data_IF_401994795137
#
_entry.id   IF_401994795137
#
_cell.length_a   1.000
_cell.length_b   1.000
_cell.length_c   1.000
_cell.angle_alpha   90.00
_cell.angle_beta   90.00
_cell.angle_gamma   90.00
#
_symmetry.space_group_name_H-M   'P 1'
#
loop_
_entity.id
_entity.type
_entity.pdbx_description
1 polymer ?
#
# COMPACT_ATOMS: atom_id res chain seq x y z
N UNK A 1 -40.94 70.20 -31.24
CA UNK A 1 -39.74 69.58 -32.50
C UNK A 1 -38.96 69.67 -31.06
N UNK A 2 -38.69 68.48 -30.41
CA UNK A 2 -37.55 68.39 -29.02
C UNK A 2 -37.15 66.43 -29.59
N UNK A 3 -36.12 65.93 -30.35
CA UNK A 3 -35.32 64.79 -30.42
C UNK A 3 -34.76 64.38 -29.02
N UNK A 4 -35.16 63.27 -29.00
CA UNK A 4 -34.58 62.92 -27.29
C UNK A 4 -33.66 61.41 -27.57
N UNK A 5 -32.73 61.76 -27.63
CA UNK A 5 -31.65 60.79 -27.71
C UNK A 5 -31.43 59.63 -27.29
N UNK A 6 -31.92 58.40 -27.54
CA UNK A 6 -31.71 57.42 -26.35
C UNK A 6 -30.16 56.72 -26.64
N UNK A 7 -29.56 56.61 -26.15
CA UNK A 7 -28.43 56.37 -25.99
C UNK A 7 -28.64 54.93 -24.99
N UNK A 8 -27.54 54.36 -25.70
CA UNK A 8 -27.29 52.68 -25.56
C UNK A 8 -27.62 52.07 -24.12
N UNK A 9 -28.50 51.29 -24.11
CA UNK A 9 -28.06 50.45 -22.54
C UNK A 9 -27.92 49.08 -22.84
N UNK A 10 -27.17 49.06 -24.45
CA UNK A 10 -27.38 47.07 -24.59
C UNK A 10 -25.49 47.06 -24.57
N UNK A 11 -25.01 47.81 -24.46
CA UNK A 11 -23.43 47.23 -24.63
C UNK A 11 -22.42 46.71 -23.25
N UNK A 12 -23.45 46.96 -21.86
CA UNK A 12 -22.66 46.87 -21.03
C UNK A 12 -23.49 45.43 -20.34
N UNK A 13 -24.48 44.67 -20.81
CA UNK A 13 -24.46 43.41 -20.11
C UNK A 13 -23.92 42.59 -20.74
N UNK A 14 -23.05 42.90 -21.94
CA UNK A 14 -22.52 41.72 -22.84
C UNK A 14 -20.97 41.48 -22.73
N UNK A 15 -20.78 42.01 -21.66
CA UNK A 15 -19.01 41.84 -21.08
C UNK A 15 -19.11 41.77 -19.57
N UNK A 16 -20.38 41.21 -18.75
CA UNK A 16 -20.53 40.64 -17.67
C UNK A 16 -20.30 39.17 -18.15
N UNK A 17 -21.69 38.82 -19.29
CA UNK A 17 -21.57 36.90 -19.13
C UNK A 17 -20.51 36.48 -20.04
N UNK A 18 -19.80 37.29 -20.75
CA UNK A 18 -18.03 36.95 -21.56
C UNK A 18 -17.42 36.29 -20.20
N UNK A 19 -17.26 37.60 -19.01
CA UNK A 19 -16.48 37.44 -17.73
C UNK A 19 -16.75 36.05 -16.96
N UNK A 20 -17.85 35.71 -16.65
CA UNK A 20 -18.81 34.20 -16.47
C UNK A 20 -18.53 33.21 -16.95
N UNK A 21 -18.68 33.06 -18.73
CA UNK A 21 -18.43 31.81 -19.23
C UNK A 21 -17.04 31.36 -19.01
N UNK A 22 -15.86 32.21 -19.21
CA UNK A 22 -14.74 31.81 -19.04
C UNK A 22 -14.21 31.41 -18.20
N UNK A 23 -14.81 32.11 -16.93
CA UNK A 23 -14.44 31.29 -15.39
C UNK A 23 -15.27 29.78 -15.57
N UNK A 24 -16.14 29.89 -15.93
CA UNK A 24 -16.62 28.18 -15.31
C UNK A 24 -16.19 27.46 -16.90
N UNK A 25 -15.08 28.12 -17.90
CA UNK A 25 -14.58 26.72 -19.10
C UNK A 25 -13.82 26.49 -18.29
N UNK A 26 -12.51 27.26 -17.44
CA UNK A 26 -11.59 27.45 -16.63
C UNK A 26 -11.73 26.15 -15.85
N UNK A 27 -12.87 26.24 -15.05
CA UNK A 27 -12.98 25.71 -13.80
C UNK A 27 -13.54 24.28 -14.43
N UNK A 28 -13.95 23.75 -15.23
CA UNK A 28 -14.46 22.44 -15.85
C UNK A 28 -13.27 22.02 -16.67
N UNK A 29 -12.71 22.72 -17.26
CA UNK A 29 -11.37 21.79 -18.13
C UNK A 29 -10.51 21.31 -16.94
N UNK A 30 -10.16 22.53 -15.60
CA UNK A 30 -9.31 21.98 -15.39
C UNK A 30 -9.79 20.51 -13.90
N UNK A 31 -10.95 20.55 -13.75
CA UNK A 31 -11.82 19.44 -13.38
C UNK A 31 -11.29 18.24 -13.73
N UNK A 32 -12.13 18.15 -15.21
CA UNK A 32 -12.02 17.17 -15.99
C UNK A 32 -10.38 16.39 -16.49
N UNK A 33 -9.25 17.44 -16.31
CA UNK A 33 -7.81 17.58 -16.38
C UNK A 33 -7.37 16.56 -15.59
N UNK A 34 -7.79 17.24 -13.87
CA UNK A 34 -7.88 16.33 -12.85
C UNK A 34 -8.09 14.69 -12.81
N UNK A 35 -9.56 14.85 -13.22
CA UNK A 35 -10.30 13.68 -13.38
C UNK A 35 -9.44 12.61 -14.11
N UNK A 36 -9.26 13.09 -15.30
CA UNK A 36 -8.70 12.19 -16.15
C UNK A 36 -7.20 11.67 -15.92
N UNK A 37 -6.38 12.35 -15.59
CA UNK A 37 -5.04 11.88 -15.05
C UNK A 37 -4.91 11.10 -14.19
N UNK A 38 -5.94 11.50 -13.12
CA UNK A 38 -6.41 10.67 -11.91
C UNK A 38 -6.31 8.95 -12.41
N UNK A 39 -7.03 8.84 -13.36
CA UNK A 39 -7.38 7.85 -14.44
C UNK A 39 -6.85 7.11 -15.13
N UNK A 40 -5.75 7.81 -15.66
CA UNK A 40 -4.27 7.32 -16.70
C UNK A 40 -3.20 6.27 -15.95
N UNK A 41 -2.54 5.67 -16.53
CA UNK A 41 -1.55 5.28 -15.90
C UNK A 41 -0.80 5.96 -16.12
N UNK A 42 0.80 5.94 -15.49
CA UNK A 42 1.98 6.21 -15.55
C UNK A 42 3.02 5.71 -16.15
N UNK A 43 3.94 6.39 -16.93
CA UNK A 43 4.79 4.91 -17.51
C UNK A 43 5.84 4.65 -16.43
N UNK A 44 6.49 3.68 -16.96
CA UNK A 44 7.51 2.97 -15.83
C UNK A 44 8.94 4.40 -16.17
N UNK A 45 9.48 4.96 -15.53
CA UNK A 45 10.72 5.59 -15.92
C UNK A 45 11.90 4.76 -15.73
N UNK A 46 12.64 4.89 -16.93
CA UNK A 46 14.27 4.06 -16.95
C UNK A 46 14.82 4.86 -17.70
N UNK A 47 15.92 5.56 -17.34
CA UNK A 47 16.62 5.64 -15.80
C UNK A 47 15.50 6.12 -14.99
N UNK A 48 15.51 5.97 -13.30
CA UNK A 48 15.10 6.63 -12.68
C UNK A 48 15.30 7.76 -12.57
N UNK A 49 14.68 8.57 -12.66
CA UNK A 49 14.40 10.65 -12.35
C UNK A 49 15.55 10.98 -11.37
N UNK A 50 16.36 11.88 -11.17
CA UNK A 50 17.76 12.30 -10.54
C UNK A 50 17.02 12.61 -9.12
N UNK A 51 15.73 13.45 -8.95
CA UNK A 51 14.90 13.64 -7.79
C UNK A 51 14.67 12.40 -7.11
N UNK A 52 14.71 11.03 -7.83
CA UNK A 52 14.82 9.81 -7.07
C UNK A 52 15.39 9.58 -7.24
N UNK A 53 16.25 9.61 -7.53
CA UNK A 53 17.84 8.89 -7.04
C UNK A 53 18.16 9.16 -5.70
N UNK A 54 19.03 7.76 -5.18
CA UNK A 54 19.37 7.49 -3.67
C UNK A 54 19.81 8.86 -3.01
N UNK A 55 20.56 9.39 -3.59
CA UNK A 55 21.48 11.25 -3.15
C UNK A 55 20.47 12.02 -2.78
N UNK A 56 19.26 11.96 -3.86
CA UNK A 56 18.25 13.12 -3.35
C UNK A 56 16.62 12.75 -2.21
N UNK A 57 16.87 11.17 -2.67
CA UNK A 57 15.63 11.09 -1.75
C UNK A 57 15.83 11.38 -0.11
N UNK A 58 14.54 12.25 0.86
CA UNK A 58 14.89 12.62 2.08
C UNK A 58 13.73 11.72 2.38
N UNK A 59 12.91 10.64 1.64
CA UNK A 59 11.81 9.91 2.44
C UNK A 59 12.15 8.36 1.97
N UNK A 60 11.22 7.85 2.70
CA UNK A 60 11.43 6.72 1.96
C UNK A 60 10.62 5.48 2.90
N UNK A 61 9.10 4.55 2.68
CA UNK A 61 8.38 4.34 3.57
C UNK A 61 7.69 3.00 3.08
N UNK A 62 7.05 2.41 3.40
CA UNK A 62 5.69 1.12 3.22
C UNK A 62 6.75 -0.03 2.25
N UNK A 63 7.69 -0.54 2.53
CA UNK A 63 8.35 -1.61 1.54
C UNK A 63 7.35 -2.79 1.47
N UNK A 64 7.30 -3.59 0.37
CA UNK A 64 6.30 -4.46 0.37
C UNK A 64 7.46 -5.38 -0.62
N UNK A 65 7.33 -6.75 -0.42
CA UNK A 65 8.59 -7.71 -1.13
C UNK A 65 7.82 -8.90 -1.71
N UNK A 66 8.36 -9.23 -1.98
CA UNK A 66 7.99 -11.16 -2.83
C UNK A 66 8.99 -12.02 -4.06
N UNK A 67 8.97 -12.95 -3.89
CA UNK A 67 9.84 -13.94 -4.33
C UNK A 67 9.25 -14.78 -5.29
N UNK A 68 9.60 -14.62 -7.04
CA UNK A 68 9.60 -15.41 -8.31
C UNK A 68 9.20 -16.38 -7.93
N UNK A 69 9.05 -17.53 -8.99
CA UNK A 69 9.07 -18.71 -8.46
C UNK A 69 10.88 -19.46 -8.93
N UNK A 70 11.76 -18.81 -9.35
CA UNK A 70 12.74 -19.32 -9.35
C UNK A 70 13.64 -18.74 -7.90
N UNK A 71 13.12 -17.86 -6.51
CA UNK A 71 13.72 -17.62 -5.88
C UNK A 71 14.10 -15.98 -6.08
N UNK A 72 14.60 -15.20 -7.09
CA UNK A 72 14.32 -13.70 -7.38
C UNK A 72 13.48 -12.80 -6.32
N UNK A 73 13.96 -12.24 -5.50
CA UNK A 73 12.97 -11.18 -4.78
C UNK A 73 13.06 -10.13 -5.36
N UNK A 74 12.07 -9.17 -5.58
CA UNK A 74 11.28 -7.96 -5.77
C UNK A 74 11.11 -7.43 -4.41
N UNK A 75 11.35 -6.10 -4.44
CA UNK A 75 10.83 -4.87 -3.09
C UNK A 75 10.89 -3.74 -4.08
N UNK A 76 9.97 -3.26 -3.40
CA UNK A 76 9.11 -1.85 -4.08
C UNK A 76 8.92 -1.17 -2.75
N UNK A 77 8.94 0.21 -2.70
CA UNK A 77 8.98 1.33 -1.86
C UNK A 77 8.07 2.88 -2.61
N UNK A 78 7.49 3.39 -1.52
CA UNK A 78 7.33 4.83 -1.93
C UNK A 78 8.10 5.92 -1.27
N UNK A 79 8.49 7.18 -2.14
CA UNK A 79 9.71 7.43 -1.55
C UNK A 79 9.27 9.32 -2.35
N UNK A 80 10.27 10.20 -1.72
CA UNK A 80 10.00 11.73 -2.18
C UNK A 80 11.26 12.36 -1.47
N UNK A 81 11.12 13.23 -1.70
CA UNK A 81 11.91 14.46 -1.26
C UNK A 81 12.29 14.92 0.41
N UNK A 82 11.28 15.16 0.83
CA UNK A 82 11.28 15.53 2.48
C UNK A 82 10.58 14.47 3.38
N UNK A 83 9.39 14.28 3.07
CA UNK A 83 8.15 13.61 3.84
C UNK A 83 7.45 12.80 2.34
N UNK A 84 6.55 12.10 3.57
CA UNK A 84 5.02 11.42 2.73
C UNK A 84 4.13 12.84 2.45
N UNK A 85 4.07 13.07 1.13
CA UNK A 85 3.77 13.65 0.37
C UNK A 85 3.13 13.94 -1.01
N UNK A 86 2.66 15.21 -1.16
CA UNK A 86 2.48 14.94 -3.38
C UNK A 86 3.58 14.58 -4.11
N UNK A 87 5.08 14.89 -3.36
CA UNK A 87 6.24 14.38 -4.62
C UNK A 87 6.33 13.03 -4.52
N UNK A 88 5.41 11.57 -3.92
CA UNK A 88 5.81 10.84 -3.59
C UNK A 88 5.76 10.11 -5.03
N UNK A 89 6.75 9.62 -5.03
CA UNK A 89 6.75 8.25 -6.48
C UNK A 89 7.09 7.19 -5.28
N UNK A 90 7.50 6.02 -6.34
CA UNK A 90 7.56 4.73 -6.31
C UNK A 90 9.06 4.50 -7.21
N UNK A 91 9.87 3.23 -6.08
CA UNK A 91 10.94 2.51 -6.80
C UNK A 91 11.02 1.24 -6.47
N UNK A 92 11.33 0.19 -7.25
CA UNK A 92 11.78 -1.05 -7.13
C UNK A 92 13.03 -1.57 -7.85
N UNK A 93 13.95 -2.69 -6.80
CA UNK A 93 14.94 -3.50 -6.35
C UNK A 93 14.63 -4.86 -6.70
N UNK A 94 15.71 -5.58 -7.19
CA UNK A 94 15.31 -6.98 -7.38
C UNK A 94 16.98 -7.83 -6.52
N UNK A 95 17.25 -8.62 -6.19
CA UNK A 95 18.13 -9.34 -5.70
C UNK A 95 17.63 -10.71 -6.28
N UNK A 96 19.13 -11.26 -7.41
CA UNK A 96 19.07 -12.65 -7.66
C UNK A 96 19.65 -13.73 -6.60
N UNK A 97 20.39 -13.67 -5.08
CA UNK A 97 21.00 -14.21 -4.31
C UNK A 97 20.30 -14.08 -3.04
N UNK A 98 19.10 -14.30 -2.84
CA UNK A 98 18.23 -14.48 -1.65
C UNK A 98 18.73 -13.21 -0.90
N UNK A 99 18.88 -11.98 -1.02
CA UNK A 99 18.97 -10.67 -0.49
C UNK A 99 20.26 -10.25 0.09
N UNK A 100 21.08 -11.41 -0.67
CA UNK A 100 22.41 -10.94 -0.21
C UNK A 100 23.29 -9.45 -0.93
N UNK A 101 22.61 -9.47 -1.98
CA UNK A 101 23.07 -7.85 -2.59
C UNK A 101 22.05 -7.69 -3.63
N UNK A 102 21.59 -6.20 -3.74
CA UNK A 102 20.44 -5.41 -4.26
C UNK A 102 20.99 -4.77 -5.51
N UNK A 103 20.07 -4.83 -6.24
CA UNK A 103 20.24 -4.08 -7.80
C UNK A 103 20.22 -2.31 -7.37
N UNK A 104 20.65 -1.34 -7.80
CA UNK A 104 20.33 -0.27 -7.81
C UNK A 104 18.64 -0.05 -8.01
N UNK A 105 17.74 0.98 -7.74
CA UNK A 105 16.30 1.18 -8.03
C UNK A 105 16.38 1.30 -9.76
N UNK A 106 15.56 0.02 -10.40
CA UNK A 106 15.91 -0.27 -11.54
C UNK A 106 14.70 0.98 -12.49
N UNK A 107 13.76 1.47 -11.67
CA UNK A 107 12.87 1.89 -12.29
C UNK A 107 12.06 2.46 -11.51
N UNK A 108 11.28 3.59 -11.77
CA UNK A 108 10.18 4.52 -10.73
C UNK A 108 9.26 4.68 -11.72
N UNK A 109 7.91 4.82 -11.38
CA UNK A 109 6.99 5.48 -11.44
C UNK A 109 6.45 7.17 -10.65
N UNK A 110 6.80 7.89 -10.97
CA UNK A 110 6.87 9.27 -10.49
C UNK A 110 6.00 10.33 -11.24
N UNK A 111 4.78 10.46 -10.81
CA UNK A 111 3.65 11.21 -11.78
C UNK A 111 3.95 12.69 -11.63
N UNK A 112 3.99 13.81 -12.69
CA UNK A 112 4.02 14.63 -12.54
C UNK A 112 2.52 15.79 -10.97
N UNK A 113 3.06 16.76 -10.69
CA UNK A 113 1.83 17.74 -10.32
C UNK A 113 1.58 17.69 -9.00
N UNK A 114 0.40 16.88 -8.74
CA UNK A 114 -0.56 17.00 -6.87
C UNK A 114 -0.44 15.16 -7.22
N UNK A 115 -0.41 14.68 -8.23
CA UNK A 115 -0.95 13.08 -8.88
C UNK A 115 0.33 12.55 -7.95
N UNK A 116 0.24 11.32 -6.83
CA UNK A 116 1.51 10.57 -6.15
C UNK A 116 0.81 8.92 -6.44
N UNK A 117 2.33 8.86 -5.78
CA UNK A 117 1.78 7.10 -5.58
C UNK A 117 2.38 6.78 -4.12
N UNK A 118 1.31 6.20 -3.85
CA UNK A 118 1.63 4.90 -2.32
C UNK A 118 1.55 3.53 -2.28
N UNK A 119 2.19 3.57 -1.29
CA UNK A 119 1.48 1.86 -0.53
C UNK A 119 1.60 0.74 -1.80
N UNK A 120 3.11 0.83 -2.53
CA UNK A 120 3.10 -0.41 -3.25
C UNK A 120 3.02 -1.89 -2.91
N UNK A 121 2.49 -2.57 -4.01
CA UNK A 121 2.36 -3.65 -3.47
C UNK A 121 3.00 -5.19 -3.85
N UNK A 122 3.50 -6.17 -3.52
CA UNK A 122 4.04 -6.84 -4.29
C UNK A 122 3.57 -8.31 -3.72
N UNK A 123 3.69 -9.04 -4.67
CA UNK A 123 2.64 -10.15 -4.57
C UNK A 123 3.23 -11.73 -5.60
N UNK A 124 3.19 -12.84 -5.35
CA UNK A 124 3.35 -13.74 -6.43
C UNK A 124 2.16 -14.59 -6.66
N UNK A 125 1.40 -14.50 -7.26
CA UNK A 125 0.06 -15.45 -7.28
C UNK A 125 0.47 -17.00 -7.53
N UNK A 126 -1.02 -17.77 -7.50
CA UNK A 126 -0.74 -19.64 -7.74
C UNK A 126 0.45 -19.91 -8.29
N UNK A 127 -0.13 -18.96 -9.70
CA UNK A 127 0.52 -19.58 -10.83
C UNK A 127 1.94 -19.45 -11.02
N UNK A 128 2.64 -18.46 -9.94
CA UNK A 128 3.70 -17.89 -10.53
C UNK A 128 3.72 -16.41 -10.44
N UNK A 129 3.13 -16.14 -10.95
CA UNK A 129 2.92 -14.97 -11.84
C UNK A 129 3.19 -13.56 -10.25
N UNK A 130 4.26 -12.86 -10.59
CA UNK A 130 4.63 -11.61 -9.90
C UNK A 130 3.63 -10.25 -10.23
N UNK A 131 3.15 -9.79 -9.50
CA UNK A 131 2.32 -8.52 -9.72
C UNK A 131 3.18 -7.44 -8.61
N UNK A 132 2.98 -6.32 -9.04
CA UNK A 132 3.38 -5.10 -8.42
C UNK A 132 1.92 -4.05 -8.43
N UNK A 133 1.51 -3.64 -7.34
CA UNK A 133 0.11 -3.45 -7.11
C UNK A 133 0.42 -1.80 -6.74
N UNK A 134 0.01 -0.61 -6.86
CA UNK A 134 0.22 0.77 -6.06
C UNK A 134 -1.08 1.06 -5.86
N UNK A 135 -1.11 2.18 -5.07
CA UNK A 135 -1.98 3.22 -5.04
C UNK A 135 -1.65 4.59 -5.95
N UNK A 136 -2.71 4.74 -6.83
CA UNK A 136 -2.65 6.22 -7.31
C UNK A 136 -3.67 7.48 -7.13
N UNK A 137 -3.48 8.62 -6.90
CA UNK A 137 -4.58 9.56 -5.92
C UNK A 137 -3.86 10.83 -6.15
N UNK A 138 -4.87 11.63 -6.15
CA UNK A 138 -4.69 13.10 -5.33
C UNK A 138 -4.65 12.91 -4.04
N UNK A 139 -3.94 13.77 -3.59
CA UNK A 139 -3.86 14.07 -2.07
C UNK A 139 -3.38 12.48 -1.22
N UNK A 140 -4.25 12.51 0.30
CA UNK A 140 -4.32 11.24 1.14
C UNK A 140 -5.66 10.62 0.80
N UNK A 141 -7.14 11.38 0.55
CA UNK A 141 -8.39 11.26 0.75
C UNK A 141 -9.11 11.21 -0.69
N UNK A 142 -8.32 11.18 -1.96
CA UNK A 142 -9.76 11.51 -3.13
C UNK A 142 -10.27 10.43 -3.43
N UNK A 143 -11.33 10.52 -3.32
CA UNK A 143 -11.87 9.35 -3.89
C UNK A 143 -11.95 8.33 -5.26
N UNK A 144 -10.63 9.09 -6.07
CA UNK A 144 -10.54 8.41 -7.50
C UNK A 144 -9.41 7.91 -7.12
N UNK A 145 -9.01 7.76 -5.89
CA UNK A 145 -8.04 6.74 -5.26
C UNK A 145 -8.08 5.62 -6.09
N UNK A 146 -7.40 5.01 -6.63
CA UNK A 146 -7.33 3.67 -7.18
C UNK A 146 -6.16 2.79 -6.97
N UNK A 147 -6.11 1.49 -6.58
CA UNK A 147 -5.07 0.15 -7.06
C UNK A 147 -4.71 0.47 -8.55
N UNK A 148 -3.48 0.15 -8.38
CA UNK A 148 -3.07 -0.49 -10.35
C UNK A 148 -2.28 -1.37 -10.07
N UNK A 149 -2.11 -2.03 -10.89
CA UNK A 149 -1.38 -3.52 -10.88
C UNK A 149 -1.13 -3.14 -12.16
N UNK A 150 0.46 -3.91 -12.20
CA UNK A 150 1.02 -4.18 -13.56
C UNK A 150 2.01 -5.51 -12.94
N UNK A 151 2.87 -6.09 -14.19
CA UNK A 151 3.63 -7.38 -13.93
C UNK A 151 4.90 -7.57 -14.63
N UNK A 152 5.77 -7.72 -14.07
CA UNK A 152 7.07 -8.13 -15.01
C UNK A 152 6.72 -8.82 -16.05
N UNK A 153 7.69 -9.18 -17.71
CA UNK A 153 7.51 -10.07 -18.17
C UNK A 153 8.16 -11.17 -18.43
N UNK A 154 9.58 -11.07 -17.23
CA UNK A 154 9.66 -12.30 -16.96
C UNK A 154 10.27 -11.88 -15.42
N UNK A 155 9.54 -12.49 -14.73
CA UNK A 155 9.79 -11.88 -13.29
C UNK A 155 11.23 -12.70 -12.25
N UNK A 156 12.33 -13.26 -13.52
CA UNK A 156 13.40 -13.61 -13.22
C UNK A 156 14.18 -12.91 -13.54
N UNK A 157 14.16 -12.02 -14.70
CA UNK A 157 15.41 -11.39 -15.18
C UNK A 157 14.75 -9.62 -14.64
N UNK A 158 16.17 -8.90 -13.72
CA UNK A 158 15.81 -7.75 -13.26
C UNK A 158 15.86 -6.71 -14.04
N UNK A 159 16.36 -6.89 -15.83
CA UNK A 159 15.94 -6.27 -16.59
C UNK A 159 14.80 -5.91 -17.48
N UNK A 160 14.08 -6.49 -17.12
CA UNK A 160 12.44 -7.64 -17.47
C UNK A 160 11.71 -5.95 -17.91
N UNK A 161 11.34 -5.88 -18.81
CA UNK A 161 10.07 -5.22 -19.08
C UNK A 161 8.70 -4.98 -18.44
N UNK A 162 8.23 -4.02 -18.32
CA UNK A 162 6.53 -4.25 -17.97
C UNK A 162 5.86 -4.02 -18.46
N UNK A 163 4.63 -4.99 -17.98
CA UNK A 163 3.05 -4.23 -18.83
C UNK A 163 2.90 -2.67 -18.20
N UNK A 164 1.63 -2.17 -19.58
CA UNK A 164 1.53 -1.15 -19.24
C UNK A 164 0.23 -1.50 -17.29
N UNK A 165 0.18 -0.63 -16.63
CA UNK A 165 -0.07 -0.93 -15.53
C UNK A 165 -2.03 -0.56 -15.68
N UNK A 166 -3.12 -1.08 -15.01
CA UNK A 166 -4.37 -1.29 -14.92
C UNK A 166 -4.86 -0.70 -14.11
N UNK A 167 -6.10 -0.28 -14.05
CA UNK A 167 -6.54 -0.05 -13.00
C UNK A 167 -7.22 -1.33 -12.55
N UNK A 168 -7.64 -1.57 -11.11
CA UNK A 168 -8.46 -2.79 -10.54
C UNK A 168 -9.09 -2.67 -9.67
N UNK A 169 -9.73 -1.46 -8.77
CA UNK A 169 -10.56 -0.90 -7.67
C UNK A 169 -10.18 0.16 -7.69
N UNK A 170 -10.98 0.68 -6.40
CA UNK A 170 -11.09 1.90 -5.51
C UNK A 170 -10.36 1.33 -4.24
N UNK A 171 -9.36 2.81 -3.90
CA UNK A 171 -9.20 2.62 -2.84
C UNK A 171 -7.45 2.18 -2.72
N UNK A 172 -7.08 1.94 -1.50
CA UNK A 172 -5.47 1.73 -1.39
C UNK A 172 -5.77 -0.29 -0.89
N UNK A 173 -4.41 -0.53 -1.41
CA UNK A 173 -4.15 -2.20 -1.09
C UNK A 173 -2.65 -1.97 -0.44
N UNK A 174 -2.35 -1.51 0.49
CA UNK A 174 -1.21 -1.86 1.55
C UNK A 174 -0.69 -3.47 1.81
N UNK A 175 -1.47 -4.38 1.77
CA UNK A 175 -1.48 -5.86 1.94
C UNK A 175 -1.27 -6.79 0.52
N UNK A 176 -1.58 -7.42 0.65
CA UNK A 176 -1.22 -9.39 -0.69
C UNK A 176 -2.58 -9.44 -0.32
N UNK A 177 -2.87 -10.04 -1.66
CA UNK A 177 -4.78 -10.40 -1.92
C UNK A 177 -3.95 -11.82 -1.30
N UNK A 178 -5.34 -12.71 -1.03
CA UNK A 178 -5.26 -14.05 -0.96
C UNK A 178 -6.10 -14.98 -2.25
N UNK A 179 -5.74 -15.93 -2.33
CA UNK A 179 -6.63 -16.59 -3.07
C UNK A 179 -7.62 -17.61 -1.93
N UNK A 180 -8.66 -17.77 -1.76
CA UNK A 180 -9.42 -18.83 -1.22
C UNK A 180 -9.03 -20.08 -1.77
N UNK A 181 -9.78 -21.06 -1.20
CA UNK A 181 -9.86 -22.57 -1.85
C UNK A 181 -10.27 -22.42 -2.70
N UNK A 182 -11.59 -21.70 -3.19
CA UNK A 182 -12.35 -21.95 -4.34
C UNK A 182 -11.54 -21.32 -5.19
N UNK A 183 -10.32 -20.73 -5.64
CA UNK A 183 -10.08 -19.98 -6.35
C UNK A 183 -10.24 -18.34 -6.54
N UNK A 184 -11.33 -17.98 -5.71
CA UNK A 184 -11.48 -16.59 -5.38
C UNK A 184 -10.31 -16.03 -5.39
N UNK A 185 -9.96 -14.51 -5.96
CA UNK A 185 -8.75 -13.90 -5.24
C UNK A 185 -9.65 -13.04 -4.03
N UNK A 186 -9.45 -12.62 -3.19
CA UNK A 186 -9.38 -11.44 -2.72
C UNK A 186 -8.60 -10.14 -2.26
N UNK A 187 -8.75 -9.25 -2.24
CA UNK A 187 -8.01 -8.05 -2.43
C UNK A 187 -8.68 -7.06 -1.75
N UNK A 188 -7.81 -7.02 -0.48
CA UNK A 188 -8.21 -6.03 0.60
C UNK A 188 -8.06 -4.55 0.39
N UNK A 189 -8.46 -3.95 0.52
CA UNK A 189 -8.85 -2.65 -0.02
C UNK A 189 -9.19 -1.50 1.18
N UNK A 190 -8.59 -1.06 1.26
CA UNK A 190 -8.79 0.53 2.57
C UNK A 190 -9.77 1.73 1.82
N UNK A 191 -10.42 2.75 2.42
CA UNK A 191 -10.89 3.43 1.48
C UNK A 191 -10.26 4.71 3.09
N UNK A 192 -9.66 5.70 3.13
CA UNK A 192 -9.42 6.35 4.37
C UNK A 192 -10.82 7.74 4.55
N UNK A 193 -10.98 8.09 5.76
CA UNK A 193 -11.38 9.10 5.99
C UNK A 193 -11.62 10.20 5.11
N UNK A 194 -12.99 11.39 4.65
CA UNK A 194 -12.32 12.10 3.68
C UNK A 194 -11.93 13.12 4.35
N UNK A 195 -11.29 13.60 5.10
CA UNK A 195 -10.57 14.63 6.01
C UNK A 195 -9.17 14.58 5.81
N UNK A 196 -8.71 16.08 4.98
CA UNK A 196 -7.18 15.63 4.66
C UNK A 196 -6.63 15.58 6.73
N UNK A 197 -5.14 14.95 6.81
CA UNK A 197 -4.85 14.77 7.91
C UNK A 197 -4.06 16.09 8.14
N UNK A 198 -4.60 16.70 8.98
CA UNK A 198 -4.75 18.28 9.38
C UNK A 198 -3.65 19.09 9.09
N UNK A 199 -3.19 19.50 7.66
CA UNK A 199 -1.81 20.24 7.72
C UNK A 199 -0.43 19.45 7.59
N UNK A 200 -0.51 18.23 7.30
CA UNK A 200 1.00 17.41 8.15
C UNK A 200 1.34 16.73 6.34
N UNK A 201 0.59 16.87 5.24
CA UNK A 201 0.78 17.01 3.95
C UNK A 201 0.64 17.58 3.05
N UNK A 202 1.68 17.56 2.55
CA UNK A 202 1.00 19.38 1.43
C UNK A 202 -0.25 19.10 0.30
N UNK A 203 -0.33 17.88 -0.51
CA UNK A 203 -1.08 17.75 -1.40
C UNK A 203 -2.58 18.32 -0.65
N UNK A 204 -3.16 17.76 0.17
CA UNK A 204 -4.64 18.64 0.44
C UNK A 204 -4.59 20.44 0.37
N UNK A 205 -3.66 20.93 0.18
CA UNK A 205 -3.14 22.62 -0.29
C UNK A 205 -2.98 22.88 -1.86
N UNK A 206 -2.57 21.70 -2.32
CA UNK A 206 -2.91 22.06 -3.69
C UNK A 206 -4.07 21.88 -4.79
N UNK A 207 -4.79 20.94 -4.11
CA UNK A 207 -6.41 20.72 -4.50
C UNK A 207 -7.24 21.12 -4.20
N UNK A 208 -8.19 22.22 -5.19
CA UNK A 208 -8.91 22.83 -4.72
C UNK A 208 -10.11 22.23 -3.74
N UNK A 209 -10.72 22.54 -3.00
CA UNK A 209 -11.93 21.82 -1.78
C UNK A 209 -12.82 21.17 -2.92
N UNK A 210 -13.42 22.21 -4.26
CA UNK A 210 -14.19 21.41 -4.66
C UNK A 210 -13.98 20.74 -5.46
N UNK A 211 -12.64 19.93 -6.16
CA UNK A 211 -12.25 18.94 -6.50
C UNK A 211 -12.09 17.25 -5.98
N UNK A 212 -12.34 17.82 -4.53
CA UNK A 212 -11.80 16.57 -3.41
C UNK A 212 -13.17 15.56 -3.84
N UNK A 213 -13.27 14.71 -4.41
CA UNK A 213 -14.28 13.13 -4.59
C UNK A 213 -14.65 12.64 -3.95
N UNK A 214 -15.81 12.39 -2.73
CA UNK A 214 -15.99 11.40 -1.52
C UNK A 214 -16.75 10.36 -1.94
N UNK A 215 -16.33 9.11 -1.79
CA UNK A 215 -17.07 7.91 -1.82
C UNK A 215 -17.41 7.31 -0.41
N UNK A 216 -18.34 7.80 0.00
CA UNK A 216 -18.78 7.79 1.96
C UNK A 216 -19.29 6.28 2.31
N UNK A 217 -19.41 5.21 1.00
CA UNK A 217 -19.93 4.02 1.08
C UNK A 217 -18.92 2.98 0.94
N UNK A 218 -17.37 3.46 0.60
CA UNK A 218 -16.23 2.77 0.77
C UNK A 218 -15.29 3.52 2.08
N UNK A 219 -15.98 3.95 2.88
CA UNK A 219 -15.25 4.36 4.24
C UNK A 219 -15.24 3.08 5.19
N UNK A 220 -14.81 2.17 5.18
CA UNK A 220 -14.52 0.94 5.41
C UNK A 220 -13.30 -0.40 5.09
N UNK A 221 -13.01 -0.68 5.60
CA UNK A 221 -12.14 -2.17 5.11
C UNK A 221 -12.70 -2.97 4.42
N UNK A 222 -12.74 -2.79 2.95
CA UNK A 222 -13.67 -3.08 1.95
C UNK A 222 -12.60 -4.41 1.36
N UNK A 223 -13.61 -5.82 1.21
CA UNK A 223 -12.72 -6.73 -0.16
C UNK A 223 -12.98 -6.12 -1.26
N UNK A 224 -12.02 -6.25 -2.01
CA UNK A 224 -12.68 -6.56 -3.56
C UNK A 224 -12.51 -8.16 -4.50
N UNK A 225 -12.79 -8.37 -5.07
CA UNK A 225 -13.08 -9.95 -5.52
C UNK A 225 -12.80 -10.39 -7.14
N UNK A 226 -12.10 -11.19 -7.59
CA UNK A 226 -11.57 -12.40 -9.04
C UNK A 226 -11.76 -12.92 -8.68
N UNK A 227 -13.00 -13.39 -9.68
CA UNK A 227 -13.03 -15.06 -9.53
C UNK A 227 -12.35 -15.50 -11.47
N UNK A 228 -11.30 -14.71 -12.03
CA UNK A 228 -11.10 -14.94 -13.23
C UNK A 228 -9.54 -14.87 -13.64
N UNK A 229 -8.65 -14.57 -12.24
CA UNK A 229 -7.32 -14.76 -12.20
C UNK A 229 -6.93 -13.38 -11.93
N UNK A 230 -7.91 -12.06 -11.77
CA UNK A 230 -7.22 -11.07 -11.43
C UNK A 230 -7.93 -10.22 -12.89
N UNK A 231 -8.15 -10.65 -13.74
CA UNK A 231 -8.55 -10.11 -15.05
C UNK A 231 -9.56 -9.32 -15.19
N UNK A 232 -10.62 -9.69 -14.37
CA UNK A 232 -11.69 -8.37 -13.44
C UNK A 232 -11.91 -8.53 -12.18
N UNK A 233 -11.72 -7.07 -11.46
CA UNK A 233 -12.30 -6.76 -10.22
C UNK A 233 -13.17 -5.88 -9.89
N UNK A 234 -14.13 -7.05 -8.84
CA UNK A 234 -15.30 -6.11 -8.47
C UNK A 234 -15.35 -6.53 -6.94
N UNK A 235 -15.98 -5.13 -6.62
CA UNK A 235 -16.71 -4.88 -5.27
C UNK A 235 -16.74 -6.09 -4.73
N UNK A 236 -16.76 -6.43 -3.36
CA UNK A 236 -17.50 -7.84 -2.64
C UNK A 236 -17.95 -7.96 -1.61
N UNK A 237 -17.20 -7.33 -0.72
CA UNK A 237 -17.95 -6.80 0.45
C UNK A 237 -17.05 -5.62 1.73
N UNK A 238 -17.78 -5.58 2.51
CA UNK A 238 -16.88 -4.74 3.71
C UNK A 238 -17.23 -4.99 4.94
N UNK A 239 -16.24 -4.83 5.88
CA UNK A 239 -16.05 -4.37 7.22
C UNK A 239 -16.14 -3.37 8.02
N UNK A 240 -17.67 -3.01 8.42
CA UNK A 240 -17.69 -1.70 9.08
C UNK A 240 -16.69 -1.36 10.11
N UNK A 241 -16.07 0.21 9.91
CA UNK A 241 -15.48 0.58 11.15
C UNK A 241 -15.80 1.78 11.99
N UNK A 242 -16.20 1.65 13.43
CA UNK A 242 -16.64 2.84 13.87
C UNK A 242 -16.25 4.09 13.51
N UNK A 243 -16.43 5.25 13.44
CA UNK A 243 -15.78 6.52 13.02
C UNK A 243 -14.77 6.56 13.91
N UNK A 244 -15.34 6.21 15.17
CA UNK A 244 -14.38 6.96 16.59
C UNK A 244 -13.12 6.41 16.55
N UNK A 245 -12.82 5.03 15.77
CA UNK A 245 -11.89 3.93 16.08
C UNK A 245 -11.25 4.25 14.16
N UNK A 246 -11.90 5.08 13.79
CA UNK A 246 -11.19 5.18 12.24
C UNK A 246 -9.62 6.08 12.14
N UNK A 247 -8.82 5.41 11.94
CA UNK A 247 -7.28 5.70 11.14
C UNK A 247 -7.25 5.53 9.58
N UNK A 248 -5.73 4.90 9.34
CA UNK A 248 -5.41 4.56 8.11
C UNK A 248 -5.77 2.42 8.59
N UNK A 249 -7.02 2.13 7.74
CA UNK A 249 -7.57 1.46 7.79
C UNK A 249 -7.14 0.33 7.20
N UNK A 250 -5.71 0.09 7.28
CA UNK A 250 -5.02 -1.32 6.47
C UNK A 250 -5.59 -2.75 6.84
N UNK A 251 -6.20 -3.32 5.97
CA UNK A 251 -6.82 -4.53 6.43
C UNK A 251 -6.25 -5.82 5.71
N UNK A 252 -5.95 -6.62 6.46
CA UNK A 252 -5.55 -7.75 5.96
C UNK A 252 -6.70 -9.23 6.38
N UNK A 253 -6.90 -10.01 5.10
CA UNK A 253 -7.66 -11.37 5.23
C UNK A 253 -6.97 -12.50 4.68
N UNK A 254 -7.06 -13.53 6.05
CA UNK A 254 -6.43 -14.90 6.03
C UNK A 254 -7.77 -16.09 5.85
N UNK A 255 -7.99 -16.95 4.72
CA UNK A 255 -8.47 -18.07 5.28
C UNK A 255 -8.66 -19.00 5.77
N UNK A 256 -9.33 -19.55 7.13
CA UNK A 256 -8.97 -20.22 7.98
C UNK A 256 -9.29 -21.84 7.49
N UNK A 257 -8.32 -23.29 8.18
CA UNK A 257 -8.65 -24.42 7.86
C UNK A 257 -10.77 -24.57 7.43
N UNK A 258 -11.23 -24.02 9.08
CA UNK A 258 -12.83 -24.26 8.66
C UNK A 258 -13.15 -23.70 7.47
N UNK A 259 -12.90 -23.09 6.66
CA UNK A 259 -13.33 -21.69 5.74
C UNK A 259 -13.70 -20.66 6.05
N UNK A 260 -13.72 -20.18 6.97
CA UNK A 260 -13.91 -18.61 7.51
C UNK A 260 -12.99 -17.91 7.08
N UNK A 261 -13.04 -16.96 6.32
CA UNK A 261 -12.06 -15.67 6.49
C UNK A 261 -12.06 -14.40 7.96
N UNK A 262 -10.82 -14.25 8.08
CA UNK A 262 -10.62 -13.95 9.27
C UNK A 262 -9.55 -12.08 8.58
N UNK A 263 -10.55 -11.15 9.01
CA UNK A 263 -9.70 -9.96 8.80
C UNK A 263 -9.32 -9.51 9.91
N UNK A 264 -7.74 -8.88 9.75
CA UNK A 264 -7.65 -8.10 10.54
C UNK A 264 -7.26 -6.98 10.38
N UNK A 265 -7.42 -5.50 10.80
CA UNK A 265 -7.47 -4.01 10.86
C UNK A 265 -6.91 -3.10 11.40
N UNK A 266 -5.69 -2.56 10.64
CA UNK A 266 -5.33 -1.16 11.49
C UNK A 266 -6.70 -0.49 11.90
N UNK A 267 -6.75 0.20 13.40
CA UNK A 267 -7.38 1.16 13.82
C UNK A 267 -6.85 2.26 14.94
N UNK A 268 -7.16 3.23 15.31
CA UNK A 268 -6.24 3.88 16.44
C UNK A 268 -5.80 3.02 17.64
N UNK A 269 -6.67 2.16 17.86
CA UNK A 269 -6.04 1.70 19.38
C UNK A 269 -5.30 0.18 18.82
N UNK A 270 -4.87 -0.15 17.96
CA UNK A 270 -3.98 -1.50 17.09
C UNK A 270 -4.58 -1.76 16.01
N UNK A 271 -5.08 -2.86 16.79
CA UNK A 271 -5.60 -4.25 15.64
C UNK A 271 -7.08 -4.16 16.09
N UNK A 272 -7.99 -3.91 14.91
CA UNK A 272 -9.52 -4.89 15.17
C UNK A 272 -9.24 -6.10 14.69
N UNK A 273 -10.52 -6.72 14.81
CA UNK A 273 -10.82 -7.92 14.03
C UNK A 273 -12.36 -8.80 13.85
N UNK A 274 -12.63 -9.12 12.84
CA UNK A 274 -14.19 -9.47 12.34
C UNK A 274 -13.55 -10.83 11.44
N UNK A 275 -14.84 -11.39 11.36
CA UNK A 275 -14.89 -12.85 10.77
C UNK A 275 -15.92 -12.52 9.53
N UNK A 276 -15.71 -13.75 8.56
CA UNK A 276 -17.07 -13.95 7.31
C UNK A 276 -17.33 -15.20 7.32
N UNK A 277 -18.03 -16.16 7.32
CA UNK A 277 -19.02 -17.23 6.75
C UNK A 277 -18.96 -17.45 5.62
N UNK A 278 -19.14 -16.39 4.55
CA UNK A 278 -19.64 -16.46 3.33
C UNK A 278 -18.94 -16.19 2.00
N UNK A 279 -17.50 -16.25 2.27
CA UNK A 279 -16.70 -16.05 1.24
C UNK A 279 -16.07 -14.70 1.44
N UNK A 280 -16.54 -13.39 2.14
CA UNK A 280 -16.30 -12.27 2.54
C UNK A 280 -16.95 -11.32 1.90
N UNK A 281 -18.59 -11.65 1.76
CA UNK A 281 -19.64 -10.80 1.18
C UNK A 281 -20.28 -9.89 2.71
N UNK A 282 -20.41 -10.70 3.69
CA UNK A 282 -20.66 -10.01 5.36
C UNK A 282 -19.54 -10.12 6.27
N UNK A 283 -19.88 -9.58 6.79
CA UNK A 283 -18.84 -9.36 7.79
C UNK A 283 -18.95 -8.95 9.43
N UNK A 284 -18.52 -9.82 10.69
CA UNK A 284 -19.75 -9.77 11.70
C UNK A 284 -18.92 -8.30 12.38
N UNK A 285 -19.65 -7.87 13.45
CA UNK A 285 -19.27 -7.07 14.19
C UNK A 285 -17.59 -6.85 14.04
N UNK A 286 -16.93 -5.51 14.14
CA UNK A 286 -15.55 -5.44 14.37
C UNK A 286 -15.17 -5.19 15.90
N UNK A 287 -14.18 -5.89 16.32
CA UNK A 287 -14.31 -5.86 17.54
C UNK A 287 -12.42 -5.79 18.09
N UNK A 288 -12.34 -5.18 19.30
CA UNK A 288 -10.72 -5.36 19.29
C UNK A 288 -10.12 -6.79 19.22
N UNK A 289 -9.13 -6.91 18.90
CA UNK A 289 -8.24 -8.16 18.62
C UNK A 289 -7.22 -8.87 19.92
N UNK A 290 -6.70 -9.61 20.48
CA UNK A 290 -6.18 -10.01 21.31
C UNK A 290 -4.46 -9.87 20.77
N UNK A 291 -4.21 -9.48 19.93
CA UNK A 291 -2.95 -9.49 19.20
C UNK A 291 -2.91 -7.44 19.17
N UNK A 292 -2.51 -7.52 20.21
CA UNK A 292 -1.95 -5.91 20.64
C UNK A 292 -0.61 -5.49 19.33
N UNK A 293 -0.83 -4.37 19.05
CA UNK A 293 0.08 -3.49 18.11
C UNK A 293 0.06 -2.03 18.35
N UNK A 294 1.07 -1.04 17.97
CA UNK A 294 0.67 0.18 17.65
C UNK A 294 -0.16 0.44 16.37
N UNK A 295 -0.51 1.85 16.57
CA UNK A 295 -1.48 2.13 15.29
C UNK A 295 -0.58 2.27 14.28
N UNK A 296 0.13 1.40 13.32
CA UNK A 296 1.10 0.51 12.51
C UNK A 296 0.81 -0.58 12.01
N UNK A 297 0.98 -0.64 10.14
CA UNK A 297 0.88 -1.76 9.49
C UNK A 297 1.53 -3.19 10.56
N UNK A 298 0.98 -4.47 10.17
CA UNK A 298 1.74 -5.50 10.58
C UNK A 298 1.26 -6.82 9.26
N UNK A 299 2.05 -7.64 9.04
CA UNK A 299 1.90 -8.72 8.13
C UNK A 299 1.24 -9.97 8.77
N UNK A 300 0.26 -10.48 8.47
CA UNK A 300 -0.33 -12.24 8.80
C UNK A 300 -0.28 -12.54 6.89
N UNK A 301 -0.01 -13.94 7.58
CA UNK A 301 -0.42 -14.99 5.82
C UNK A 301 0.13 -16.54 6.87
N UNK A 302 -0.10 -17.40 5.39
CA UNK A 302 -0.14 -18.62 5.37
C UNK A 302 1.40 -19.09 5.07
N UNK A 303 2.15 -19.82 5.94
CA UNK A 303 3.63 -20.40 5.07
C UNK A 303 2.83 -21.91 4.78
N UNK A 304 3.73 -22.15 3.91
CA UNK A 304 3.89 -23.50 2.82
C UNK A 304 3.74 -24.68 4.20
N UNK A 305 4.26 -24.71 5.33
CA UNK A 305 3.65 -26.01 6.11
C UNK A 305 2.25 -25.78 6.59
N UNK A 306 1.60 -24.25 6.18
CA UNK A 306 0.06 -24.43 7.15
C UNK A 306 0.40 -23.18 8.06
N UNK A 307 1.06 -23.10 8.71
CA UNK A 307 1.32 -22.16 9.86
C UNK A 307 0.97 -20.57 9.46
N UNK A 308 0.69 -20.04 10.52
CA UNK A 308 0.09 -18.77 10.20
C UNK A 308 1.43 -18.08 10.43
N UNK A 309 2.27 -17.08 9.78
CA UNK A 309 2.94 -15.88 10.33
C UNK A 309 2.51 -14.81 10.86
N UNK A 310 3.05 -14.21 11.78
CA UNK A 310 2.52 -12.80 12.23
C UNK A 310 4.11 -12.02 12.36
N UNK A 311 3.76 -10.92 11.36
CA UNK A 311 5.11 -10.03 12.02
C UNK A 311 4.35 -8.55 12.36
N UNK A 312 4.90 -8.24 12.97
CA UNK A 312 4.30 -7.06 13.97
C UNK A 312 5.47 -6.42 14.95
N UNK A 313 4.83 -5.30 15.37
CA UNK A 313 5.78 -4.52 16.32
C UNK A 313 5.80 -5.14 18.36
N UNK A 314 6.49 -5.77 18.20
CA UNK A 314 6.38 -5.89 20.18
C UNK A 314 5.89 -7.66 19.99
N UNK A 315 5.82 -7.87 21.32
CA UNK A 315 5.78 -8.83 22.04
C UNK A 315 3.65 -9.08 21.69
N UNK A 316 3.05 -10.24 21.53
CA UNK A 316 1.54 -10.29 20.93
C UNK A 316 0.69 -9.95 21.83
N UNK A 317 0.83 -10.29 23.08
CA UNK A 317 -0.43 -9.51 24.00
C UNK A 317 0.52 -8.13 24.48
N UNK A 318 1.23 -7.06 23.93
CA UNK A 318 1.70 -6.00 24.52
C UNK A 318 1.98 -4.83 23.68
N UNK A 319 1.31 -3.76 23.86
CA UNK A 319 0.95 -2.54 22.89
C UNK A 319 2.85 -1.81 23.18
N UNK A 320 3.32 -1.71 22.38
CA UNK A 320 4.37 -1.18 22.59
C UNK A 320 4.62 0.28 21.38
N UNK A 321 5.14 0.75 21.18
CA UNK A 321 5.69 1.84 19.86
C UNK A 321 6.04 1.10 18.55
N UNK A 322 6.60 1.78 18.14
CA UNK A 322 7.08 1.45 16.52
C UNK A 322 8.54 0.87 16.55
N UNK A 323 8.51 -0.06 17.78
CA UNK A 323 9.60 -0.67 18.06
C UNK A 323 9.52 -2.31 17.97
N UNK A 324 11.18 -2.79 18.32
CA UNK A 324 11.11 -4.43 17.69
C UNK A 324 9.68 -5.17 17.18
N UNK A 325 10.40 -5.07 15.87
CA UNK A 325 9.24 -5.92 14.87
C UNK A 325 10.16 -7.23 14.76
N UNK A 326 8.64 -8.01 15.37
CA UNK A 326 8.50 -9.24 15.79
C UNK A 326 8.17 -10.50 14.45
N UNK A 327 8.53 -11.74 14.92
CA UNK A 327 8.10 -12.57 13.92
C UNK A 327 7.09 -13.66 15.23
N UNK A 328 6.18 -14.75 14.56
CA UNK A 328 5.42 -15.10 15.38
C UNK A 328 5.31 -16.62 14.83
N UNK A 329 4.65 -17.33 14.94
CA UNK A 329 3.99 -18.62 14.11
C UNK A 329 2.51 -18.87 15.35
N UNK A 330 1.92 -19.54 14.51
CA UNK A 330 0.35 -20.33 14.91
C UNK A 330 0.03 -21.50 14.37
N UNK A 331 0.43 -22.41 14.95
CA UNK A 331 -0.39 -23.74 14.32
C UNK A 331 -1.97 -24.26 14.53
N UNK A 332 -2.71 -23.21 15.42
CA UNK A 332 -4.09 -22.98 15.42
C UNK A 332 -4.90 -22.15 15.16
N UNK A 333 -4.69 -21.73 14.07
CA UNK A 333 -5.53 -20.65 13.31
C UNK A 333 -5.28 -19.21 13.85
N UNK A 334 -4.47 -18.96 14.48
CA UNK A 334 -3.94 -17.84 15.37
C UNK A 334 -4.86 -17.47 17.10
N UNK A 335 -5.00 -18.70 17.39
CA UNK A 335 -5.54 -18.53 18.66
C UNK A 335 -4.72 -18.52 20.15
N UNK A 336 -3.26 -19.61 19.34
CA UNK A 336 -2.24 -19.26 20.39
C UNK A 336 -0.94 -18.97 18.98
N UNK A 337 -0.28 -18.39 19.58
CA UNK A 337 1.29 -17.78 18.81
C UNK A 337 2.78 -18.19 19.43
N UNK A 338 3.43 -19.02 19.09
CA UNK A 338 4.76 -19.69 18.98
C UNK A 338 5.82 -18.64 18.88
N UNK A 339 6.96 -18.77 19.08
CA UNK A 339 8.15 -18.43 18.96
C UNK A 339 8.46 -16.89 19.75
N UNK A 340 9.01 -15.77 18.73
CA UNK A 340 9.10 -14.66 18.86
C UNK A 340 10.45 -14.27 18.90
N UNK A 341 10.92 -14.01 17.71
CA UNK A 341 12.14 -13.68 16.54
C UNK A 341 12.03 -12.35 16.63
N UNK A 342 12.67 -11.36 17.17
CA UNK A 342 12.69 -10.25 17.25
C UNK A 342 13.97 -10.31 15.99
N UNK A 343 12.88 -9.26 15.35
CA UNK A 343 14.02 -9.21 13.65
C UNK A 343 14.90 -7.39 13.70
N UNK A 344 14.47 -6.61 14.22
CA UNK A 344 15.11 -5.35 14.75
C UNK A 344 14.38 -4.92 15.69
N UNK A 345 14.97 -4.78 16.60
CA UNK A 345 14.52 -4.17 18.07
C UNK A 345 14.76 -2.66 18.49
N UNK A 346 15.38 -2.02 17.15
CA UNK A 346 15.53 -0.49 16.86
C UNK A 346 14.05 0.22 17.53
N UNK A 347 14.24 1.71 17.41
CA UNK A 347 12.97 2.46 17.06
C UNK A 347 12.84 2.72 16.17
N UNK A 348 11.32 3.49 15.94
CA UNK A 348 11.19 3.82 14.55
C UNK A 348 11.05 3.02 13.58
N UNK A 349 10.86 1.57 13.62
CA UNK A 349 10.53 0.55 12.79
C UNK A 349 9.39 -0.05 12.49
N UNK A 350 9.19 0.27 11.17
CA UNK A 350 7.51 -0.18 10.82
C UNK A 350 7.09 -0.99 9.38
N UNK A 351 6.43 -1.13 9.55
CA UNK A 351 5.16 -1.69 8.04
C UNK A 351 5.85 -2.64 7.42
N UNK A 352 6.19 -4.03 8.36
CA UNK A 352 6.50 -5.32 7.74
C UNK A 352 5.63 -5.75 6.59
N UNK A 353 6.28 -6.32 5.73
CA UNK A 353 5.87 -7.13 4.68
C UNK A 353 6.63 -8.47 4.50
N UNK A 354 5.89 -9.16 4.13
CA UNK A 354 6.45 -10.64 4.28
C UNK A 354 6.26 -11.54 3.34
N UNK A 355 7.44 -12.56 2.48
CA UNK A 355 7.23 -14.03 1.47
C UNK A 355 7.78 -14.72 1.89
N UNK A 356 7.24 -16.20 2.24
CA UNK A 356 7.84 -17.73 1.68
C UNK A 356 8.89 -17.69 0.49
N UNK A 357 10.40 -18.31 0.16
CA UNK A 357 11.06 -18.18 -0.95
C UNK A 357 10.85 -19.59 -1.26
N UNK A 358 11.12 -20.25 -2.53
CA UNK A 358 10.97 -21.04 -3.14
C UNK A 358 11.64 -22.59 -2.41
N UNK A 359 12.99 -21.84 -1.95
CA UNK A 359 13.79 -22.41 -1.05
C UNK A 359 13.19 -21.98 0.76
N UNK A 360 12.12 -22.04 0.79
CA UNK A 360 11.64 -22.35 2.32
C UNK A 360 12.43 -21.44 3.18
N UNK A 361 13.05 -20.43 3.00
CA UNK A 361 12.95 -18.73 3.42
C UNK A 361 12.01 -17.66 3.52
N UNK A 362 12.04 -17.65 4.12
CA UNK A 362 10.86 -15.94 4.76
C UNK A 362 12.01 -15.12 5.19
N UNK A 363 11.36 -14.34 3.91
CA UNK A 363 11.84 -13.10 3.87
C UNK A 363 11.11 -12.21 3.98
N UNK A 364 11.63 -10.99 5.19
CA UNK A 364 10.51 -9.86 5.41
C UNK A 364 11.52 -8.54 5.24
N UNK A 365 10.39 -7.36 4.75
CA UNK A 365 10.99 -5.80 4.50
C UNK A 365 9.98 -5.16 5.93
N UNK A 366 10.93 -4.26 6.08
CA UNK A 366 10.57 -3.15 6.75
C UNK A 366 11.07 -2.15 6.44
N UNK A 367 10.97 -0.73 6.92
CA UNK A 367 11.58 1.12 7.14
C UNK A 367 11.50 0.98 8.54
N UNK A 368 13.00 2.03 8.64
CA UNK A 368 13.83 2.36 9.91
C UNK A 368 13.56 4.24 9.73
N UNK A 369 13.42 4.72 10.67
CA UNK A 369 13.23 6.43 10.39
C UNK A 369 13.31 6.91 9.12
N UNK A 370 11.49 6.81 8.42
CA UNK A 370 11.88 7.14 7.15
C UNK A 370 11.97 8.33 6.88
N UNK A 371 12.93 9.61 7.44
CA UNK A 371 13.36 10.60 6.88
C UNK A 371 14.31 11.25 7.49
N UNK A 372 14.96 10.05 8.29
CA UNK A 372 16.32 10.14 9.40
C UNK A 372 17.18 9.13 8.99
N UNK A 373 16.91 7.98 9.29
CA UNK A 373 17.94 6.94 8.56
C UNK A 373 17.78 6.71 7.23
N UNK A 374 16.40 6.48 6.88
CA UNK A 374 15.75 6.47 5.73
C UNK A 374 16.68 4.89 4.94
N UNK A 375 16.32 3.72 5.74
CA UNK A 375 16.45 2.70 5.34
C UNK A 375 15.64 1.49 5.27
N UNK A 376 15.25 1.02 4.43
CA UNK A 376 14.77 -0.17 3.79
C UNK A 376 15.45 -1.31 3.92
N UNK A 377 15.36 -2.09 5.05
CA UNK A 377 15.52 -3.90 5.39
C UNK A 377 15.42 -4.34 5.36
N UNK A 378 16.13 -5.70 4.96
CA UNK A 378 15.78 -6.94 4.93
C UNK A 378 15.86 -8.21 5.75
N UNK A 379 15.60 -9.35 6.14
CA UNK A 379 16.02 -10.35 7.28
C UNK A 379 15.20 -11.79 6.19
N UNK A 380 16.17 -12.34 6.55
CA UNK A 380 16.14 -13.94 6.05
C UNK A 380 16.25 -15.10 7.16
N UNK A 381 15.22 -15.49 6.93
CA UNK A 381 15.05 -16.74 8.48
C UNK A 381 14.38 -17.86 7.69
N UNK A 382 14.33 -18.60 8.87
CA UNK A 382 12.83 -19.87 8.38
C UNK A 382 12.10 -19.66 9.78
N UNK A 383 10.92 -21.06 9.08
CA UNK A 383 10.00 -20.85 10.55
C UNK A 383 10.58 -22.04 11.63
N UNK A 384 11.83 -22.56 11.98
CA UNK A 384 12.59 -23.37 12.65
C UNK A 384 12.98 -21.87 13.52
N UNK A 385 13.67 -20.80 12.82
CA UNK A 385 14.12 -19.67 13.84
C UNK A 385 13.53 -19.03 14.41
N UNK A 386 12.43 -18.66 13.60
CA UNK A 386 10.84 -17.88 14.91
C UNK A 386 10.31 -19.11 16.14
N UNK A 387 10.32 -20.00 15.67
CA UNK A 387 9.81 -21.31 16.49
C UNK A 387 10.84 -21.05 17.79
N UNK A 388 12.21 -20.93 17.39
CA UNK A 388 13.51 -21.14 18.58
C UNK A 388 13.40 -19.95 19.40
N UNK A 389 12.81 -18.60 18.41
CA UNK A 389 13.26 -17.36 18.83
C UNK A 389 14.39 -16.76 19.00
N UNK A 390 15.30 -17.37 18.01
CA UNK A 390 16.92 -17.15 17.52
C UNK A 390 16.97 -17.73 15.98
N UNK A 391 17.95 -17.25 15.74
CA UNK A 391 18.80 -17.65 14.50
C UNK A 391 19.45 -18.93 14.65
N UNK A 392 18.69 -20.27 14.37
CA UNK A 392 18.89 -21.20 14.18
C UNK A 392 19.32 -22.34 12.47
N UNK A 393 19.22 -21.82 11.88
CA UNK A 393 19.22 -21.84 10.55
C UNK A 393 20.65 -21.52 9.69
N UNK A 394 21.26 -21.89 9.09
CA UNK A 394 22.42 -21.93 7.97
C UNK A 394 22.00 -20.32 6.96
N UNK A 395 22.60 -19.70 6.92
CA UNK A 395 22.48 -18.83 6.36
C UNK A 395 21.04 -17.87 6.33
N UNK A 396 20.59 -17.76 8.02
CA UNK A 396 19.43 -16.85 8.13
C UNK A 396 20.32 -15.85 8.45
N UNK A 397 19.62 -13.99 8.18
CA UNK A 397 20.51 -12.92 9.03
C UNK A 397 19.18 -12.37 8.71
N UNK A 398 19.39 -11.19 9.74
CA UNK A 398 19.00 -10.08 9.85
C UNK A 398 19.92 -8.87 9.68
N UNK A 399 18.79 -8.06 9.79
CA UNK A 399 18.78 -6.21 9.31
C UNK A 399 19.50 -6.12 8.16
N UNK A 400 19.92 -6.66 6.73
CA UNK A 400 20.57 -6.53 5.82
C UNK A 400 20.13 -5.20 4.93
N UNK A 401 20.77 -4.51 4.40
CA UNK A 401 20.46 -3.54 4.11
C UNK A 401 19.64 -3.41 2.77
N UNK A 402 18.29 -3.16 2.13
CA UNK A 402 17.95 -3.16 0.70
C UNK A 402 18.21 -1.78 -0.14
N UNK A 403 18.24 -0.51 0.60
CA UNK A 403 18.33 0.27 0.20
C UNK A 403 18.73 1.81 1.56
N UNK A 404 18.99 2.26 1.16
CA UNK A 404 19.51 3.49 2.50
C UNK A 404 19.23 5.15 1.63
N UNK A 405 18.55 5.62 1.51
CA UNK A 405 18.58 7.17 0.67
C UNK A 405 19.62 8.26 1.52
N UNK A 406 19.87 9.12 0.92
CA UNK A 406 20.66 9.98 1.27
C UNK A 406 22.17 9.86 1.78
N UNK A 407 22.17 9.00 1.30
CA UNK A 407 23.94 8.52 1.69
C UNK A 407 24.73 9.32 0.21
N UNK A 408 26.07 9.62 0.09
CA UNK A 408 26.29 10.51 -0.63
C UNK A 408 27.39 9.04 -1.18
#
# INVERSE_FOLDING_TARGET
>A
MKAIHLIDKASLLVGITYASLGLVCTAAETAETYETDAMKPFPVLKPVPERLADARRGFQSAPSITASPKGRLWVAWHTGDTTEGDENGMVVVSSGDGGNTWTPPLFAIDPPGPLRILDPGLWTDPDGKVWLFYAQLYGMWDGRAGVWAMHPLDPEDADTGWTPARRLCHGFMKNKPIVTRDGTWLLPSEFMNGKPWGGRIGAAKSIPKEFVFEMPEYRAANVFASTNKGQTVTFWGHAQIPPKDRDCTENMVIERRDGTLWMLVRVKYGIAETTSSDGGKTWTELRPSSILNPNSRFFIGRLKSGAMLLVKNGPVGTKTGRSHITAFVSDDEGATWLGGLVLDERNNVSYPDAVEGPDGFIHVVHDRERTKAREILHHRFTEADVRAGHLVTSGSRLKGIVNKAGSK
#
